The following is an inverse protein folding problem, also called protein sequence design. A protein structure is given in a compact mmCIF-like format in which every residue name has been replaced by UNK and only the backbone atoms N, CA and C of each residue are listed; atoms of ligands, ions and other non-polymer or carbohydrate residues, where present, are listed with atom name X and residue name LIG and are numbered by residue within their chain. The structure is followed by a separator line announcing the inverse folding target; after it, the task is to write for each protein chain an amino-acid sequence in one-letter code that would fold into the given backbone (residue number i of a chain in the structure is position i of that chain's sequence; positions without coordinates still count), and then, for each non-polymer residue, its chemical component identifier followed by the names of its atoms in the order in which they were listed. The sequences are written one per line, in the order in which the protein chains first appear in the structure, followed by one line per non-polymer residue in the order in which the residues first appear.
data_IF_745178000001
#
_entry.id   IF_745178000001
#
_cell.length_a   1.000
_cell.length_b   1.000
_cell.length_c   1.000
_cell.angle_alpha   90.00
_cell.angle_beta   90.00
_cell.angle_gamma   90.00
#
_symmetry.space_group_name_H-M   'P 1'
#
loop_
_entity.id
_entity.type
_entity.pdbx_description
1 polymer ?
#
# COMPACT_ATOMS: atom_id res chain seq x y z
N UNK A 1 11.53 0.10 27.16
CA UNK A 1 11.71 -1.48 27.18
C UNK A 1 10.66 -2.29 25.97
N UNK A 2 10.95 -3.52 25.47
CA UNK A 2 9.91 -3.80 24.42
C UNK A 2 8.95 -4.40 25.58
N UNK A 3 9.18 -5.21 27.00
CA UNK A 3 8.30 -5.05 28.01
C UNK A 3 6.79 -4.23 28.11
N UNK A 4 7.84 -2.70 28.20
CA UNK A 4 7.01 -2.12 29.03
C UNK A 4 5.51 -1.46 27.94
N UNK A 5 6.32 -1.92 26.26
CA UNK A 5 5.99 -1.48 25.27
C UNK A 5 4.60 -2.49 24.92
N UNK A 6 4.33 -3.60 25.35
CA UNK A 6 3.72 -5.26 25.35
C UNK A 6 2.68 -4.83 26.24
N UNK A 7 3.13 -4.05 27.42
CA UNK A 7 2.07 -3.85 28.82
C UNK A 7 1.14 -2.98 28.20
N UNK A 8 1.70 -1.95 27.47
CA UNK A 8 1.00 -0.88 27.60
C UNK A 8 -0.23 -1.27 26.10
N UNK A 9 0.20 -2.37 24.98
CA UNK A 9 -0.65 -2.33 24.39
C UNK A 9 -1.63 -3.38 24.90
N UNK A 10 -1.38 -4.38 25.84
CA UNK A 10 -2.36 -5.08 26.50
C UNK A 10 -3.31 -4.20 27.06
N UNK A 11 -3.07 -3.58 28.01
CA UNK A 11 -3.88 -2.36 28.55
C UNK A 11 -5.27 -1.67 27.19
N UNK A 12 -4.82 -1.05 26.70
CA UNK A 12 -5.16 -0.60 25.17
C UNK A 12 -6.10 -1.70 24.67
N UNK A 13 -5.96 -2.51 24.61
CA UNK A 13 -6.66 -4.10 23.82
C UNK A 13 -7.70 -4.41 25.04
N UNK A 14 -7.26 -4.42 26.24
CA UNK A 14 -8.83 -4.91 27.05
C UNK A 14 -9.73 -3.61 27.05
N UNK A 15 -8.92 -2.57 27.24
CA UNK A 15 -10.00 -1.13 27.49
C UNK A 15 -11.22 -0.69 25.79
N UNK A 16 -10.22 -0.88 25.19
CA UNK A 16 -10.85 -1.47 23.75
C UNK A 16 -12.25 -2.64 23.59
N UNK A 17 -11.56 -3.88 24.46
CA UNK A 17 -12.30 -4.78 24.15
C UNK A 17 -14.08 -4.27 25.41
N UNK A 18 -13.84 -3.68 26.20
CA UNK A 18 -14.79 -2.87 27.06
C UNK A 18 -15.45 -2.03 26.19
N UNK A 19 -15.45 -1.44 25.10
CA UNK A 19 -16.15 -0.64 24.27
C UNK A 19 -16.80 -0.99 23.18
N UNK A 20 -18.18 -1.35 23.37
CA UNK A 20 -19.26 -2.13 22.64
C UNK A 20 -19.02 -0.73 21.31
N UNK A 21 -18.80 0.27 21.42
CA UNK A 21 -18.76 0.98 19.87
C UNK A 21 -17.25 0.82 19.12
N UNK A 22 -16.77 0.41 19.66
CA UNK A 22 -14.94 0.08 19.49
C UNK A 22 -15.81 -1.05 18.59
N UNK A 23 -15.98 -2.50 19.43
CA UNK A 23 -16.48 -3.73 18.67
C UNK A 23 -17.64 -3.81 17.53
N UNK A 24 -18.15 -2.89 17.49
CA UNK A 24 -19.26 -2.75 16.25
C UNK A 24 -18.26 -2.12 15.22
N UNK A 25 -17.51 -0.87 14.87
CA UNK A 25 -17.03 -0.63 13.99
C UNK A 25 -15.76 -1.22 13.59
N UNK A 26 -14.85 -1.55 14.43
CA UNK A 26 -14.41 -3.38 13.96
C UNK A 26 -14.79 -4.31 13.59
N UNK A 27 -15.76 -4.85 13.33
CA UNK A 27 -16.87 -5.60 13.10
C UNK A 27 -16.91 -5.27 11.36
N UNK A 28 -17.54 -3.58 11.08
CA UNK A 28 -17.74 -3.12 9.70
C UNK A 28 -16.74 -3.14 9.16
N UNK A 29 -15.21 -2.63 9.72
CA UNK A 29 -14.59 -2.36 9.11
C UNK A 29 -13.72 -3.72 8.46
N UNK A 30 -13.85 -4.85 9.17
CA UNK A 30 -13.42 -6.14 9.10
C UNK A 30 -14.60 -7.00 7.91
N UNK A 31 -15.76 -6.46 7.94
CA UNK A 31 -16.50 -7.09 6.77
C UNK A 31 -16.10 -6.25 5.32
N UNK A 32 -16.10 -4.37 5.60
CA UNK A 32 -15.31 -4.16 4.26
C UNK A 32 -13.85 -4.76 4.03
N UNK A 33 -12.52 -5.19 5.03
CA UNK A 33 -11.72 -5.39 3.92
C UNK A 33 -11.67 -6.37 3.96
N UNK A 34 -12.40 -7.56 3.94
CA UNK A 34 -13.36 -9.01 3.37
C UNK A 34 -14.05 -8.68 1.56
N UNK A 35 -14.62 -7.99 1.68
CA UNK A 35 -15.51 -6.85 0.86
C UNK A 35 -14.07 -6.52 -0.28
N UNK A 36 -13.18 -5.54 0.15
CA UNK A 36 -12.17 -5.35 -0.84
C UNK A 36 -10.97 -6.43 -1.00
N UNK A 37 -10.74 -7.24 -0.22
CA UNK A 37 -9.62 -8.04 -0.25
C UNK A 37 -10.20 -9.83 -1.77
N UNK A 38 -11.43 -9.81 -1.39
CA UNK A 38 -12.09 -10.57 -2.46
C UNK A 38 -12.48 -9.84 -3.77
N UNK A 39 -12.34 -8.61 -3.49
CA UNK A 39 -12.72 -7.58 -5.06
C UNK A 39 -11.23 -7.10 -5.33
N UNK A 40 -10.46 -7.74 -4.96
CA UNK A 40 -8.44 -7.44 -5.58
C UNK A 40 -8.69 -8.56 -6.45
N UNK A 41 -8.54 -8.23 -7.90
CA UNK A 41 -8.16 -9.70 -8.64
C UNK A 41 -6.75 -9.77 -8.10
N UNK A 42 -6.59 -11.07 -7.86
CA UNK A 42 -4.82 -11.77 -7.47
C UNK A 42 -3.98 -10.94 -8.74
N UNK A 43 -3.93 -9.67 -8.18
CA UNK A 43 -2.35 -8.83 -9.18
C UNK A 43 -1.49 -9.73 -9.01
N UNK A 44 -1.21 -11.20 -8.96
CA UNK A 44 -0.17 -11.78 -8.69
C UNK A 44 0.94 -10.99 -9.33
N UNK A 45 2.19 -10.83 -8.75
CA UNK A 45 3.34 -10.14 -9.28
C UNK A 45 3.71 -10.67 -10.34
N UNK A 46 3.30 -10.14 -11.67
CA UNK A 46 3.67 -10.50 -12.92
C UNK A 46 5.12 -10.37 -12.74
N UNK A 47 6.41 -11.32 -12.51
CA UNK A 47 7.61 -11.04 -12.99
C UNK A 47 8.08 -9.99 -13.60
N UNK A 48 8.58 -9.19 -13.57
CA UNK A 48 8.10 -7.64 -14.32
C UNK A 48 9.76 -7.73 -14.81
N UNK A 49 9.73 -8.48 -16.28
CA UNK A 49 10.74 -8.40 -17.08
C UNK A 49 11.54 -7.08 -17.29
N UNK A 50 13.02 -7.53 -16.83
CA UNK A 50 13.51 -5.90 -16.79
C UNK A 50 13.27 -5.00 -18.34
N UNK A 51 12.50 -3.67 -18.03
CA UNK A 51 11.81 -3.00 -19.11
C UNK A 51 13.60 -2.75 -20.00
N UNK A 52 13.21 -2.68 -21.37
CA UNK A 52 14.70 -2.44 -21.50
C UNK A 52 14.53 -1.06 -22.02
N UNK A 53 15.77 0.23 -22.52
CA UNK A 53 15.33 1.71 -21.81
C UNK A 53 14.62 1.86 -23.69
N UNK A 54 14.37 1.06 -24.75
CA UNK A 54 13.67 1.42 -25.65
C UNK A 54 12.38 1.43 -24.64
N UNK A 55 11.65 0.67 -24.02
CA UNK A 55 10.42 0.95 -23.85
C UNK A 55 10.50 1.95 -22.74
N UNK A 56 11.03 2.43 -22.13
CA UNK A 56 11.29 3.87 -21.35
C UNK A 56 11.10 5.20 -22.63
N UNK A 57 11.57 5.21 -23.38
CA UNK A 57 11.73 6.38 -24.13
C UNK A 57 10.67 6.11 -25.47
N UNK A 58 10.19 5.17 -25.74
CA UNK A 58 8.98 4.94 -26.62
C UNK A 58 8.03 6.08 -26.62
N UNK A 59 8.03 6.80 -26.00
CA UNK A 59 6.85 8.03 -25.64
C UNK A 59 7.54 9.21 -25.42
N UNK A 60 9.04 9.31 -25.50
CA UNK A 60 9.69 10.42 -25.30
C UNK A 60 10.14 11.33 -26.35
N UNK A 61 9.73 12.43 -26.95
CA UNK A 61 9.58 13.09 -28.30
C UNK A 61 11.49 13.84 -27.71
N UNK A 62 12.82 13.30 -28.21
CA UNK A 62 13.86 13.56 -28.42
C UNK A 62 13.56 14.54 -29.21
N UNK A 63 12.92 15.98 -29.38
CA UNK A 63 13.13 16.71 -30.32
C UNK A 63 13.51 18.29 -29.86
N UNK A 64 13.61 18.25 -28.53
CA UNK A 64 13.69 19.48 -28.04
C UNK A 64 15.39 19.46 -27.33
N UNK A 65 16.31 19.97 -27.82
CA UNK A 65 17.70 20.69 -27.85
C UNK A 65 17.52 22.34 -26.75
N UNK A 66 17.06 22.37 -25.89
CA UNK A 66 17.09 23.35 -25.09
C UNK A 66 18.48 24.22 -25.18
N UNK A 67 19.99 23.55 -25.51
CA UNK A 67 20.62 24.34 -25.56
C UNK A 67 21.21 24.54 -26.88
N UNK A 68 20.76 24.39 -28.13
CA UNK A 68 20.95 24.26 -29.22
C UNK A 68 22.46 24.22 -29.70
N UNK A 69 23.18 23.53 -28.65
CA UNK A 69 24.55 23.17 -29.22
C UNK A 69 24.67 21.57 -30.03
N UNK A 70 25.37 21.86 -30.99
CA UNK A 70 25.94 20.90 -32.01
C UNK A 70 26.98 20.16 -31.37
N UNK A 71 27.59 19.19 -31.23
CA UNK A 71 28.48 18.23 -31.16
C UNK A 71 29.27 18.22 -32.54
#
# INVERSE_FOLDING_TARGET
MIWDILERVNKLRKEAMEDPEFLDSAKMHEEWLLSETHNQPNKGAKEKKPKKLSDIYENTDFTINPNGTKH
#
